data_IF_856663855005
#
_entry.id   IF_856663855005
#
_cell.length_a   1.000
_cell.length_b   1.000
_cell.length_c   1.000
_cell.angle_alpha   90.00
_cell.angle_beta   90.00
_cell.angle_gamma   90.00
#
_symmetry.space_group_name_H-M   'P 1'
#
loop_
_entity.id
_entity.type
_entity.pdbx_description
1 polymer ?
#
# COMPACT_ATOMS: atom_id res chain seq x y z
N UNK A 1 43.58 15.79 -9.50
CA UNK A 1 43.22 14.61 -9.93
C UNK A 1 43.27 14.96 -11.39
N UNK A 2 43.81 13.22 -11.90
CA UNK A 2 44.04 12.91 -13.19
C UNK A 2 43.32 13.46 -14.16
N UNK A 3 41.81 13.12 -13.84
CA UNK A 3 40.38 13.58 -14.28
C UNK A 3 40.07 15.09 -13.99
N UNK A 4 40.62 15.69 -13.31
CA UNK A 4 39.67 16.85 -13.28
C UNK A 4 39.05 17.57 -14.25
N UNK A 5 40.32 17.71 -15.68
CA UNK A 5 39.95 18.88 -16.21
C UNK A 5 39.13 18.27 -17.65
N UNK A 6 38.73 16.80 -17.65
CA UNK A 6 38.23 15.73 -18.62
C UNK A 6 36.79 16.21 -17.78
N UNK A 7 36.64 16.17 -16.03
CA UNK A 7 34.84 16.17 -15.52
C UNK A 7 34.59 17.62 -15.98
N UNK A 8 35.81 18.60 -16.04
CA UNK A 8 35.45 20.44 -15.95
C UNK A 8 34.88 20.19 -17.40
N UNK A 9 35.30 19.63 -17.85
CA UNK A 9 35.09 19.80 -19.51
C UNK A 9 33.87 19.47 -19.57
N UNK A 10 33.41 18.14 -19.36
CA UNK A 10 31.78 17.30 -18.89
C UNK A 10 30.60 18.33 -18.24
N UNK A 11 31.21 19.10 -17.32
CA UNK A 11 30.27 20.51 -16.47
C UNK A 11 29.95 21.06 -17.52
N UNK A 12 31.09 21.90 -18.35
CA UNK A 12 30.81 22.72 -19.31
C UNK A 12 30.10 22.57 -20.23
N UNK A 13 30.14 21.27 -20.75
CA UNK A 13 29.51 20.18 -21.83
C UNK A 13 28.21 20.27 -21.52
N UNK A 14 27.61 19.89 -20.17
CA UNK A 14 26.73 19.77 -19.92
C UNK A 14 25.80 20.91 -19.56
N UNK A 15 26.63 22.00 -19.57
CA UNK A 15 25.36 23.22 -18.99
C UNK A 15 25.57 24.12 -20.22
N UNK A 16 26.00 24.13 -21.63
CA UNK A 16 25.59 24.57 -22.82
C UNK A 16 24.25 24.02 -23.14
N UNK A 17 23.11 24.61 -23.19
CA UNK A 17 22.02 24.21 -24.19
C UNK A 17 21.77 25.08 -25.49
N UNK A 18 23.00 24.51 -26.14
CA UNK A 18 22.77 24.57 -27.89
C UNK A 18 22.35 23.38 -28.30
N UNK A 19 22.23 23.43 -29.57
CA UNK A 19 21.11 22.58 -30.04
C UNK A 19 21.85 21.25 -30.70
N UNK A 20 23.46 21.43 -30.92
CA UNK A 20 24.42 20.31 -30.92
C UNK A 20 24.60 19.57 -29.99
N UNK A 21 25.05 20.38 -28.64
CA UNK A 21 24.73 19.65 -27.35
C UNK A 21 23.29 18.44 -27.08
N UNK A 22 22.80 18.76 -27.51
CA UNK A 22 21.19 18.50 -27.39
C UNK A 22 21.12 17.34 -28.08
N UNK A 23 21.50 17.30 -29.42
CA UNK A 23 21.53 16.15 -30.43
C UNK A 23 22.52 15.14 -30.27
N UNK A 24 23.59 15.56 -29.72
CA UNK A 24 24.86 14.73 -29.12
C UNK A 24 23.96 14.10 -28.22
N UNK A 25 23.65 14.57 -26.89
CA UNK A 25 22.66 13.82 -25.86
C UNK A 25 21.67 12.66 -26.29
N UNK A 26 20.51 13.11 -27.12
CA UNK A 26 20.06 12.47 -27.96
C UNK A 26 20.45 10.71 -28.61
N UNK A 27 21.50 11.15 -29.32
CA UNK A 27 22.11 10.12 -29.97
C UNK A 27 22.52 9.19 -29.08
N UNK A 28 23.82 9.89 -28.07
CA UNK A 28 23.70 9.13 -26.53
C UNK A 28 22.95 8.12 -25.93
N UNK A 29 22.18 8.87 -25.37
CA UNK A 29 21.12 8.09 -25.13
C UNK A 29 20.54 7.33 -25.61
N UNK A 30 19.87 7.55 -27.07
CA UNK A 30 19.39 6.36 -28.02
C UNK A 30 19.95 4.98 -27.76
N UNK A 31 21.70 5.27 -28.23
CA UNK A 31 22.97 4.43 -28.67
C UNK A 31 22.87 3.20 -26.69
N UNK A 32 23.00 4.14 -25.56
CA UNK A 32 22.91 3.56 -24.79
C UNK A 32 22.12 2.83 -23.47
N UNK A 33 20.63 3.67 -23.69
CA UNK A 33 19.34 3.59 -23.21
C UNK A 33 18.77 2.26 -23.38
N UNK A 34 18.44 1.06 -22.98
CA UNK A 34 17.85 0.07 -23.22
C UNK A 34 16.43 -0.07 -22.37
N UNK A 35 16.39 0.37 -20.81
CA UNK A 35 15.10 0.87 -20.15
C UNK A 35 15.19 2.47 -19.94
N UNK A 36 13.38 1.96 -20.27
CA UNK A 36 13.03 3.64 -19.95
C UNK A 36 11.80 3.51 -18.68
N UNK A 37 12.06 4.15 -17.49
CA UNK A 37 11.08 4.22 -16.40
C UNK A 37 10.27 5.45 -15.99
N UNK A 38 9.14 5.20 -16.47
CA UNK A 38 8.07 6.75 -16.00
C UNK A 38 6.91 6.43 -15.49
N UNK A 39 6.21 7.31 -15.36
CA UNK A 39 4.45 7.24 -14.88
C UNK A 39 3.84 7.25 -16.29
N UNK A 40 2.46 6.36 -15.83
CA UNK A 40 1.53 6.64 -17.29
C UNK A 40 1.29 8.02 -17.47
N UNK A 41 0.63 9.04 -16.72
CA UNK A 41 0.89 10.22 -16.78
C UNK A 41 2.28 11.08 -17.51
N UNK A 42 3.03 10.65 -17.47
CA UNK A 42 4.84 11.20 -18.11
C UNK A 42 4.48 10.47 -19.47
N UNK A 43 4.19 9.12 -19.90
CA UNK A 43 4.05 8.48 -20.97
C UNK A 43 3.20 9.47 -21.98
N UNK A 44 1.95 9.78 -21.26
CA UNK A 44 1.37 10.78 -21.99
C UNK A 44 1.87 12.51 -22.06
N UNK A 45 2.90 13.06 -22.05
CA UNK A 45 3.37 14.26 -21.94
C UNK A 45 3.96 14.57 -23.33
N UNK A 46 3.67 15.50 -23.60
CA UNK A 46 4.08 16.46 -24.90
C UNK A 46 5.83 16.06 -24.58
N UNK A 47 6.58 16.67 -23.73
CA UNK A 47 7.94 16.15 -23.85
C UNK A 47 8.29 14.99 -24.32
N UNK A 48 8.05 13.99 -23.69
CA UNK A 48 8.30 12.55 -23.65
C UNK A 48 7.85 11.75 -24.97
N UNK A 49 6.48 12.37 -25.83
CA UNK A 49 5.98 12.12 -27.16
C UNK A 49 7.33 12.57 -28.23
N UNK A 50 7.58 13.92 -27.84
CA UNK A 50 9.11 14.69 -29.15
C UNK A 50 9.80 14.39 -28.68
N UNK A 51 9.94 13.69 -27.37
CA UNK A 51 11.63 12.66 -27.39
C UNK A 51 11.54 11.64 -27.98
N UNK A 52 10.54 10.80 -27.74
CA UNK A 52 10.13 9.33 -28.73
C UNK A 52 10.01 9.65 -30.38
N UNK A 53 9.24 10.79 -30.14
CA UNK A 53 9.57 10.90 -32.08
C UNK A 53 10.44 11.30 -32.42
N UNK A 54 11.72 12.06 -31.97
CA UNK A 54 13.11 12.76 -32.33
C UNK A 54 14.02 10.90 -32.41
N UNK A 55 13.80 10.01 -31.21
CA UNK A 55 14.57 9.01 -31.09
C UNK A 55 13.74 7.84 -32.16
N UNK A 56 12.96 7.72 -31.94
CA UNK A 56 12.14 6.37 -33.04
C UNK A 56 11.39 6.77 -34.30
N UNK A 57 11.18 8.33 -34.83
CA UNK A 57 10.59 8.89 -35.47
C UNK A 57 9.14 8.66 -34.91
N UNK A 58 8.44 8.51 -36.15
CA UNK A 58 6.62 8.05 -36.08
C UNK A 58 6.71 6.50 -35.26
N UNK A 59 7.53 5.88 -35.44
CA UNK A 59 7.03 4.26 -34.55
C UNK A 59 6.37 4.46 -33.71
N UNK A 60 5.11 3.96 -33.54
CA UNK A 60 4.08 3.73 -32.29
C UNK A 60 4.23 2.11 -31.99
N UNK A 61 5.54 1.35 -32.12
CA UNK A 61 5.80 0.65 -31.23
C UNK A 61 7.79 1.21 -30.92
N UNK A 62 7.80 1.64 -30.40
CA UNK A 62 9.13 1.84 -29.56
C UNK A 62 9.73 1.37 -28.97
N UNK A 63 8.78 -0.17 -28.04
CA UNK A 63 9.92 -0.45 -27.41
C UNK A 63 8.97 -1.95 -27.74
N UNK A 64 10.11 -2.95 -27.70
CA UNK A 64 9.62 -4.41 -27.97
C UNK A 64 8.94 -4.92 -26.74
N UNK A 65 9.06 -4.31 -25.43
CA UNK A 65 8.27 -4.89 -24.15
C UNK A 65 8.08 -3.50 -23.51
N UNK A 66 6.55 -2.99 -23.21
CA UNK A 66 6.33 -2.38 -21.96
C UNK A 66 5.74 -3.14 -20.85
N UNK A 67 6.36 -2.74 -20.01
CA UNK A 67 6.12 -3.50 -18.36
C UNK A 67 5.04 -2.23 -17.62
N UNK A 68 3.88 -2.84 -16.95
CA UNK A 68 3.07 -2.08 -16.52
C UNK A 68 2.84 -2.26 -15.17
N UNK A 69 3.62 -1.91 -13.95
CA UNK A 69 3.84 -2.14 -12.54
C UNK A 69 2.13 -1.36 -12.14
N UNK A 70 1.93 -2.24 -10.89
CA UNK A 70 0.18 -1.51 -10.17
C UNK A 70 -0.46 -1.03 -10.99
N UNK A 71 -0.90 -1.55 -11.78
CA UNK A 71 -1.93 -1.93 -13.48
C UNK A 71 -3.37 -2.01 -12.45
N UNK A 72 -3.58 -2.71 -11.52
CA UNK A 72 -4.69 -2.15 -10.87
C UNK A 72 -5.31 -1.37 -10.15
N UNK A 73 -4.39 0.01 -10.11
CA UNK A 73 -4.19 1.29 -9.73
C UNK A 73 -5.15 1.90 -10.34
N UNK A 74 -4.73 1.53 -12.01
CA UNK A 74 -4.36 2.55 -13.48
C UNK A 74 -5.93 2.77 -13.55
N UNK A 75 -6.34 3.84 -14.09
CA UNK A 75 -7.28 3.78 -14.63
C UNK A 75 -7.39 3.09 -16.40
N UNK A 76 -8.38 3.10 -17.29
CA UNK A 76 -8.25 2.80 -18.36
C UNK A 76 -7.53 3.18 -19.20
N UNK A 77 -7.55 4.75 -19.30
CA UNK A 77 -7.27 5.86 -20.39
C UNK A 77 -5.35 5.77 -19.42
N UNK A 78 -5.31 5.30 -18.46
CA UNK A 78 -4.10 5.68 -17.65
C UNK A 78 -3.10 4.75 -18.47
N UNK A 79 -3.56 3.42 -18.16
CA UNK A 79 -3.35 2.43 -18.99
C UNK A 79 -3.21 2.20 -20.18
N UNK A 80 -4.11 2.54 -21.30
CA UNK A 80 -3.88 3.01 -22.78
C UNK A 80 -2.11 3.50 -23.36
N UNK A 81 -2.07 4.64 -22.44
CA UNK A 81 -1.39 5.28 -22.97
C UNK A 81 0.41 4.79 -23.09
N UNK A 82 0.81 3.98 -22.01
CA UNK A 82 2.07 3.37 -22.14
C UNK A 82 1.74 2.00 -23.13
N UNK A 83 0.76 1.18 -23.47
CA UNK A 83 0.80 0.53 -24.23
C UNK A 83 0.92 0.60 -25.45
N UNK A 84 0.54 1.79 -26.49
CA UNK A 84 1.10 1.93 -27.34
C UNK A 84 1.77 2.55 -27.79
N UNK A 85 2.65 2.04 -26.66
CA UNK A 85 4.39 2.33 -27.25
C UNK A 85 5.08 0.78 -27.48
N UNK A 86 4.66 -0.01 -27.37
CA UNK A 86 5.24 -1.22 -26.94
C UNK A 86 4.50 -2.17 -28.02
N UNK A 87 5.69 -3.19 -28.74
CA UNK A 87 5.34 -4.41 -28.99
C UNK A 87 4.44 -5.54 -29.10
N UNK A 88 4.73 -5.75 -27.26
CA UNK A 88 4.56 -6.38 -26.22
C UNK A 88 4.33 -5.53 -25.32
N UNK A 89 2.90 -6.42 -24.45
CA UNK A 89 2.60 -5.82 -23.11
C UNK A 89 2.74 -6.91 -22.40
N UNK A 90 3.11 -6.61 -20.76
CA UNK A 90 3.13 -7.28 -18.93
C UNK A 90 1.98 -6.36 -18.65
N UNK A 91 1.29 -6.52 -17.56
CA UNK A 91 0.69 -6.04 -17.18
C UNK A 91 0.81 -7.07 -15.97
N UNK A 92 1.25 -6.23 -14.88
CA UNK A 92 1.48 -6.54 -13.25
C UNK A 92 0.34 -5.82 -12.37
N UNK A 93 -0.67 -6.35 -11.69
CA UNK A 93 -1.30 -6.00 -10.58
C UNK A 93 -1.43 -7.07 -9.80
N UNK A 94 -2.42 -6.77 -8.96
CA UNK A 94 -3.56 -7.17 -8.10
C UNK A 94 -4.61 -6.53 -7.97
N UNK A 95 -6.06 -7.33 -7.81
CA UNK A 95 -7.10 -7.55 -7.90
C UNK A 95 -7.84 -7.12 -6.96
N UNK A 96 -7.20 -8.18 -5.83
CA UNK A 96 -7.38 -7.96 -4.69
C UNK A 96 -6.45 -6.73 -3.72
N UNK A 97 -6.14 -5.71 -4.47
CA UNK A 97 -5.89 -4.62 -3.76
C UNK A 97 -6.93 -3.43 -4.31
N UNK A 98 -6.34 -2.55 -3.76
CA UNK A 98 -7.64 -0.91 -4.55
C UNK A 98 -7.50 -1.07 -6.03
N UNK A 99 -8.95 -0.24 -6.42
CA UNK A 99 -8.92 -0.17 -7.32
C UNK A 99 -8.39 1.13 -8.07
N UNK A 100 -8.77 1.65 -9.27
CA UNK A 100 -8.49 3.46 -9.62
C UNK A 100 -8.96 4.14 -8.32
N UNK A 101 -8.68 5.09 -8.06
CA UNK A 101 -10.10 6.08 -7.37
C UNK A 101 -10.59 7.10 -8.42
N UNK A 102 -11.67 7.27 -8.72
CA UNK A 102 -12.58 8.00 -9.57
C UNK A 102 -13.18 8.75 -9.40
N UNK A 103 -13.18 10.04 -8.78
CA UNK A 103 -13.61 11.00 -8.19
C UNK A 103 -15.25 11.10 -9.50
N UNK A 104 -16.34 10.47 -9.04
CA UNK A 104 -17.71 10.38 -9.52
C UNK A 104 -18.25 11.66 -10.07
N UNK A 105 -18.25 12.58 -9.31
CA UNK A 105 -18.57 13.92 -9.40
C UNK A 105 -18.11 14.37 -10.64
N UNK A 106 -16.64 14.13 -10.58
CA UNK A 106 -15.70 15.14 -12.02
C UNK A 106 -16.46 14.20 -13.10
N UNK A 107 -16.43 13.10 -13.09
CA UNK A 107 -16.90 11.89 -14.36
C UNK A 107 -18.24 12.88 -14.67
N UNK A 108 -19.12 12.41 -14.11
CA UNK A 108 -20.95 13.26 -14.18
C UNK A 108 -20.61 14.86 -14.41
N UNK A 109 -19.76 15.41 -14.46
CA UNK A 109 -19.75 16.90 -14.52
C UNK A 109 -19.41 16.58 -15.57
N UNK A 110 -17.96 16.43 -15.97
CA UNK A 110 -17.55 16.73 -17.45
C UNK A 110 -18.73 16.04 -18.46
N UNK A 111 -18.86 14.74 -18.17
CA UNK A 111 -19.93 14.34 -19.62
C UNK A 111 -21.54 14.85 -19.62
N UNK A 112 -21.58 15.57 -18.40
CA UNK A 112 -22.78 16.99 -18.52
C UNK A 112 -22.46 17.93 -19.58
N UNK A 113 -21.03 18.13 -19.51
CA UNK A 113 -20.82 19.15 -20.00
C UNK A 113 -20.02 18.89 -21.47
N UNK A 114 -20.12 17.87 -21.76
CA UNK A 114 -20.00 17.30 -22.92
C UNK A 114 -21.55 16.90 -23.92
N UNK A 115 -22.61 17.35 -23.29
CA UNK A 115 -23.80 16.84 -23.52
C UNK A 115 -24.09 15.07 -24.14
N UNK A 116 -23.28 14.58 -23.21
CA UNK A 116 -23.48 13.15 -22.99
C UNK A 116 -24.58 12.64 -22.10
N UNK A 117 -25.40 11.93 -22.59
CA UNK A 117 -26.15 10.97 -21.51
C UNK A 117 -25.70 10.59 -20.57
N UNK A 118 -25.47 10.50 -19.22
CA UNK A 118 -25.08 9.93 -18.15
C UNK A 118 -25.65 8.24 -17.71
N UNK A 119 -25.50 7.51 -18.08
CA UNK A 119 -25.75 6.48 -17.74
C UNK A 119 -25.28 5.75 -16.48
N UNK A 120 -26.20 5.50 -15.43
CA UNK A 120 -25.49 4.41 -14.00
C UNK A 120 -24.55 3.43 -14.44
N UNK A 121 -25.05 2.60 -15.72
CA UNK A 121 -24.33 1.90 -16.06
C UNK A 121 -22.79 2.07 -16.64
N UNK A 122 -22.59 3.47 -17.22
CA UNK A 122 -21.29 3.93 -17.82
C UNK A 122 -20.19 4.27 -16.59
N UNK A 123 -20.92 4.85 -15.20
CA UNK A 123 -20.36 5.11 -14.07
C UNK A 123 -19.67 4.08 -13.64
N UNK A 124 -20.55 2.81 -13.13
CA UNK A 124 -20.34 1.92 -12.82
C UNK A 124 -19.12 1.47 -13.71
N UNK A 125 -19.41 0.89 -14.73
CA UNK A 125 -17.90 0.53 -15.83
C UNK A 125 -16.66 0.98 -15.32
N UNK A 126 -16.48 2.37 -14.95
CA UNK A 126 -15.64 2.85 -14.48
C UNK A 126 -14.98 2.63 -13.45
N UNK A 127 -15.87 2.13 -12.25
CA UNK A 127 -15.09 1.42 -11.26
C UNK A 127 -14.67 0.15 -11.02
N UNK A 128 -15.24 -0.75 -11.66
CA UNK A 128 -14.29 -1.68 -12.14
C UNK A 128 -12.83 -1.60 -12.90
N UNK A 129 -11.93 -2.48 -12.41
CA UNK A 129 -10.74 -2.54 -12.40
C UNK A 129 -10.29 -3.06 -14.24
N UNK A 130 -9.97 -2.13 -14.82
CA UNK A 130 -9.85 -2.57 -15.85
C UNK A 130 -8.29 -3.87 -15.80
N UNK A 131 -7.77 -3.79 -15.46
CA UNK A 131 -6.89 -4.50 -15.17
C UNK A 131 -7.48 -6.18 -14.54
N UNK A 132 -8.28 -6.17 -13.72
CA UNK A 132 -9.49 -7.23 -12.71
C UNK A 132 -10.40 -7.74 -14.57
N UNK A 133 -10.67 -7.30 -15.01
CA UNK A 133 -11.61 -7.54 -16.25
C UNK A 133 -10.70 -8.63 -17.37
N UNK A 134 -9.77 -7.25 -17.89
CA UNK A 134 -8.93 -8.39 -18.97
C UNK A 134 -8.32 -9.44 -17.86
N UNK A 135 -7.48 -9.36 -17.06
CA UNK A 135 -7.42 -10.89 -15.95
C UNK A 135 -8.01 -12.30 -15.93
N UNK A 136 -9.45 -11.64 -15.73
CA UNK A 136 -10.45 -12.28 -15.29
C UNK A 136 -10.55 -13.25 -17.37
N UNK A 137 -10.37 -12.11 -18.34
CA UNK A 137 -10.92 -12.66 -19.48
C UNK A 137 -10.02 -13.32 -19.96
N UNK A 138 -8.31 -12.99 -19.57
CA UNK A 138 -7.13 -13.66 -20.21
C UNK A 138 -7.27 -15.05 -19.53
N UNK A 139 -8.07 -15.46 -17.89
CA UNK A 139 -7.45 -16.50 -17.45
C UNK A 139 -8.64 -17.64 -18.19
N UNK A 140 -9.90 -17.01 -18.66
CA UNK A 140 -10.48 -18.11 -19.42
C UNK A 140 -9.62 -18.59 -21.00
N UNK A 141 -8.78 -17.94 -21.19
CA UNK A 141 -7.94 -18.57 -22.68
C UNK A 141 -7.18 -19.82 -22.73
N UNK A 142 -7.20 -20.45 -23.15
CA UNK A 142 -6.61 -22.06 -23.58
C UNK A 142 -5.43 -21.86 -24.51
N UNK A 143 -3.61 -21.77 -24.78
CA UNK A 143 -3.42 -21.91 -23.17
C UNK A 143 -3.68 -20.40 -22.96
N UNK A 144 -3.51 -20.40 -21.32
CA UNK A 144 -3.01 -19.27 -20.76
C UNK A 144 -2.40 -18.10 -20.79
N UNK A 145 -2.38 -17.13 -20.66
CA UNK A 145 -1.59 -15.88 -21.25
C UNK A 145 -1.20 -15.36 -19.32
N UNK A 146 -1.64 -15.50 -18.62
CA UNK A 146 -1.91 -15.31 -16.91
C UNK A 146 -1.09 -16.56 -16.49
N UNK A 147 -0.24 -15.54 -15.59
CA UNK A 147 0.85 -16.08 -14.66
C UNK A 147 0.08 -15.58 -12.70
N UNK A 148 0.10 -16.02 -11.72
CA UNK A 148 -0.36 -15.70 -10.61
C UNK A 148 1.11 -16.13 -9.87
N UNK A 149 1.59 -15.27 -9.25
CA UNK A 149 2.67 -15.26 -8.17
C UNK A 149 1.75 -15.47 -6.70
N UNK A 150 2.39 -16.65 -6.34
CA UNK A 150 1.97 -17.35 -5.35
C UNK A 150 2.38 -17.19 -3.69
N UNK A 151 3.62 -16.53 -4.37
CA UNK A 151 4.92 -16.71 -3.16
C UNK A 151 5.26 -15.19 -2.44
N UNK A 152 5.06 -14.73 -1.11
CA UNK A 152 5.04 -13.55 -0.50
C UNK A 152 6.86 -13.46 -0.05
N UNK A 153 7.39 -12.61 -0.11
CA UNK A 153 8.78 -12.85 0.95
C UNK A 153 8.63 -11.01 1.63
N UNK A 154 7.80 -10.29 2.09
CA UNK A 154 7.07 -9.11 2.88
C UNK A 154 6.99 -8.86 3.91
N UNK A 155 5.82 -10.01 4.45
CA UNK A 155 5.62 -10.52 5.76
C UNK A 155 5.55 -11.48 6.82
N UNK A 156 6.11 -11.69 7.95
CA UNK A 156 6.05 -12.95 8.50
C UNK A 156 4.86 -13.46 8.36
N UNK A 157 4.65 -14.99 8.03
CA UNK A 157 4.15 -15.93 7.98
C UNK A 157 1.90 -15.91 8.78
N UNK A 158 2.30 -15.73 9.86
CA UNK A 158 1.27 -15.39 10.92
C UNK A 158 0.50 -13.75 10.48
N UNK A 159 1.10 -13.14 9.57
CA UNK A 159 0.31 -12.03 9.07
C UNK A 159 0.25 -12.21 7.79
N UNK A 160 0.56 -13.21 7.10
CA UNK A 160 0.10 -13.60 5.90
C UNK A 160 -1.29 -14.36 5.73
N UNK A 161 -0.97 -15.67 7.29
CA UNK A 161 -2.26 -15.60 7.41
C UNK A 161 -3.58 -15.29 7.63
N UNK A 162 -3.35 -13.99 8.14
CA UNK A 162 -4.72 -13.28 8.15
C UNK A 162 -5.34 -12.94 6.96
N UNK A 163 -4.52 -12.77 5.88
CA UNK A 163 -5.05 -12.17 4.19
C UNK A 163 -5.13 -13.25 3.35
N UNK A 164 -4.51 -14.32 3.89
CA UNK A 164 -4.54 -15.53 2.65
C UNK A 164 -5.61 -16.19 1.96
N UNK A 165 -6.64 -15.90 2.66
CA UNK A 165 -8.34 -16.42 2.34
C UNK A 165 -8.62 -15.34 1.38
N UNK A 166 -8.21 -13.85 1.24
CA UNK A 166 -8.84 -13.23 -0.22
C UNK A 166 -7.88 -14.19 -1.22
N UNK A 167 -7.39 -14.72 -1.19
CA UNK A 167 -6.54 -15.57 -2.77
C UNK A 167 -7.01 -16.99 -3.04
N UNK A 168 -8.00 -17.61 -1.99
CA UNK A 168 -8.48 -18.94 -2.33
C UNK A 168 -9.14 -19.33 -3.59
N UNK A 169 -9.64 -18.28 -4.24
CA UNK A 169 -10.37 -18.44 -5.51
C UNK A 169 -9.56 -18.39 -6.78
N UNK A 170 -7.68 -17.64 -6.57
CA UNK A 170 -7.12 -17.82 -7.55
C UNK A 170 -6.00 -18.77 -6.86
N UNK A 171 -5.83 -19.10 -6.42
CA UNK A 171 -4.67 -20.14 -5.64
C UNK A 171 -4.89 -21.27 -5.05
N UNK A 172 -5.12 -22.45 -5.92
CA UNK A 172 -5.63 -23.63 -4.86
C UNK A 172 -4.61 -24.20 -3.98
N UNK A 173 -3.46 -23.98 -4.02
CA UNK A 173 -2.97 -24.50 -2.42
C UNK A 173 -2.68 -23.18 -1.82
N UNK A 174 -3.33 -21.98 -1.90
CA UNK A 174 -2.95 -20.91 -1.38
C UNK A 174 -1.89 -19.51 -1.21
N UNK A 175 -1.72 -19.18 -0.66
CA UNK A 175 -0.71 -17.81 -0.49
C UNK A 175 0.41 -18.52 0.19
N UNK A 176 1.51 -18.46 -0.72
CA UNK A 176 2.72 -19.13 0.05
C UNK A 176 4.13 -17.84 0.71
N UNK A 177 4.12 -18.61 2.01
CA UNK A 177 5.33 -17.48 2.86
C UNK A 177 6.89 -18.16 1.74
N UNK A 178 7.57 -17.35 1.20
CA UNK A 178 8.86 -17.76 0.72
C UNK A 178 10.17 -17.48 1.48
N UNK A 179 9.39 -16.65 3.13
CA UNK A 179 10.37 -17.24 4.10
C UNK A 179 10.90 -18.43 4.66
N UNK A 180 12.04 -19.09 5.17
CA UNK A 180 12.05 -20.14 5.66
C UNK A 180 12.01 -19.55 7.32
N UNK A 181 11.20 -20.56 7.84
CA UNK A 181 10.62 -20.41 9.36
C UNK A 181 11.83 -19.85 10.39
N UNK A 182 12.68 -20.56 10.28
CA UNK A 182 14.69 -20.45 11.06
C UNK A 182 14.74 -19.01 10.52
N UNK A 183 14.62 -18.59 9.08
CA UNK A 183 15.00 -17.34 9.04
C UNK A 183 13.89 -16.18 9.75
N UNK A 184 12.87 -16.45 9.40
CA UNK A 184 11.61 -15.47 9.84
C UNK A 184 12.03 -15.24 11.82
N UNK A 185 12.05 -16.05 12.51
CA UNK A 185 12.24 -16.26 13.78
C UNK A 185 13.82 -15.42 13.75
N UNK A 186 14.51 -15.30 13.37
CA UNK A 186 15.87 -14.79 13.61
C UNK A 186 16.46 -13.97 14.02
N UNK A 187 16.76 -13.85 15.50
CA UNK A 187 17.08 -12.84 16.79
C UNK A 187 17.61 -11.48 16.24
N UNK A 188 18.43 -11.94 14.83
CA UNK A 188 19.29 -11.17 14.24
C UNK A 188 18.75 -9.87 13.49
N UNK A 189 17.85 -9.02 14.16
CA UNK A 189 17.13 -8.32 13.19
C UNK A 189 17.44 -7.67 11.80
N UNK A 190 18.67 -8.20 11.19
CA UNK A 190 19.16 -7.87 9.74
C UNK A 190 19.46 -9.01 9.11
N UNK A 191 19.53 -10.03 9.56
CA UNK A 191 19.69 -10.94 8.64
C UNK A 191 18.58 -11.05 7.76
N UNK A 192 19.20 -11.92 7.18
CA UNK A 192 17.87 -11.77 5.65
C UNK A 192 16.62 -13.35 5.72
N UNK A 193 15.87 -12.73 5.59
CA UNK A 193 14.69 -13.14 6.04
C UNK A 193 14.15 -13.15 7.16
N UNK A 194 14.54 -12.68 8.28
CA UNK A 194 14.38 -12.07 9.38
C UNK A 194 13.32 -10.96 9.57
N UNK A 195 11.89 -11.56 10.25
CA UNK A 195 10.51 -10.70 10.78
C UNK A 195 10.77 -10.71 12.26
N UNK A 196 11.63 -11.42 12.74
CA UNK A 196 11.75 -10.91 14.34
C UNK A 196 11.23 -9.55 14.72
N UNK A 197 10.99 -9.33 15.65
CA UNK A 197 10.52 -8.03 16.43
C UNK A 197 11.56 -7.85 17.76
N UNK A 198 11.23 -9.06 18.48
CA UNK A 198 11.92 -8.95 19.73
C UNK A 198 11.56 -8.11 21.05
N UNK A 199 10.23 -7.49 20.87
CA UNK A 199 9.10 -6.63 21.52
C UNK A 199 8.95 -7.62 22.66
N UNK A 200 8.54 -7.73 24.12
CA UNK A 200 8.54 -8.27 24.79
C UNK A 200 7.41 -7.33 25.59
N UNK A 201 6.01 -7.53 25.88
CA UNK A 201 4.82 -6.77 26.53
C UNK A 201 4.02 -7.85 27.31
N UNK A 202 4.96 -8.31 28.58
CA UNK A 202 3.90 -9.52 29.74
C UNK A 202 2.92 -9.33 29.13
N UNK A 203 2.32 -10.70 28.85
CA UNK A 203 0.55 -11.12 28.13
C UNK A 203 -0.14 -9.96 27.45
N UNK A 204 0.78 -9.35 26.19
CA UNK A 204 0.39 -8.49 25.54
C UNK A 204 0.69 -9.06 24.12
N UNK A 205 2.10 -8.70 24.25
CA UNK A 205 3.05 -8.85 22.92
C UNK A 205 4.11 -9.62 23.42
N UNK A 206 4.31 -10.82 22.61
CA UNK A 206 5.49 -11.80 23.26
C UNK A 206 6.54 -11.79 22.21
N UNK A 207 7.55 -11.84 21.61
CA UNK A 207 8.26 -11.93 20.43
C UNK A 207 8.07 -13.13 19.01
N UNK A 208 6.39 -13.92 19.86
CA UNK A 208 6.46 -14.52 18.50
C UNK A 208 4.85 -14.19 18.31
N UNK A 209 4.51 -12.83 18.55
CA UNK A 209 3.04 -12.45 18.47
C UNK A 209 3.81 -11.42 17.54
N UNK A 210 2.96 -12.17 16.40
CA UNK A 210 3.26 -11.12 14.80
C UNK A 210 1.90 -10.69 14.79
N UNK A 211 0.67 -10.76 14.94
CA UNK A 211 -0.76 -10.67 14.22
C UNK A 211 -1.91 -10.64 15.84
N UNK A 212 -2.11 -9.18 16.29
CA UNK A 212 -2.99 -9.27 17.72
C UNK A 212 -4.41 -8.20 16.87
N UNK A 213 -5.52 -8.90 17.39
CA UNK A 213 -6.49 -7.85 17.54
C UNK A 213 -6.71 -7.69 19.16
N UNK A 214 -6.42 -5.83 19.38
CA UNK A 214 -6.76 -5.49 20.72
C UNK A 214 -8.50 -5.05 20.29
N UNK A 215 -9.73 -5.31 21.38
CA UNK A 215 -11.02 -5.33 21.36
C UNK A 215 -10.99 -3.70 22.01
N UNK A 216 -11.51 -2.86 21.13
CA UNK A 216 -12.35 -1.89 21.73
C UNK A 216 -13.67 -1.95 21.80
N UNK A 217 -14.33 -1.88 23.01
CA UNK A 217 -15.92 -1.87 23.06
C UNK A 217 -16.61 -0.42 22.58
N UNK A 218 -16.61 0.52 22.04
CA UNK A 218 -16.92 1.56 21.49
C UNK A 218 -17.87 1.61 20.49
N UNK A 219 -18.71 2.66 20.26
CA UNK A 219 -18.96 2.78 18.98
C UNK A 219 -18.53 4.17 18.45
N UNK A 220 -18.90 4.15 17.09
CA UNK A 220 -18.66 5.48 15.92
C UNK A 220 -18.98 6.53 16.51
N UNK A 221 -18.51 7.65 16.23
CA UNK A 221 -19.29 8.77 16.26
C UNK A 221 -19.70 9.64 14.95
N UNK A 222 -20.59 10.28 14.37
CA UNK A 222 -20.13 11.02 13.24
C UNK A 222 -20.02 12.79 13.93
N UNK A 223 -18.87 13.33 13.67
CA UNK A 223 -18.73 14.75 13.65
C UNK A 223 -19.82 15.78 13.00
N UNK A 224 -20.05 16.77 13.68
CA UNK A 224 -20.65 17.67 12.86
C UNK A 224 -20.30 18.29 11.57
N UNK A 225 -21.38 18.12 10.30
CA UNK A 225 -21.02 18.68 9.09
C UNK A 225 -19.84 17.89 8.73
N UNK A 226 -19.52 16.79 9.10
CA UNK A 226 -18.63 15.72 8.25
C UNK A 226 -19.13 13.88 7.96
N UNK A 227 -19.05 13.60 6.72
CA UNK A 227 -19.53 12.32 5.96
C UNK A 227 -19.00 11.20 6.70
N UNK A 228 -17.77 11.69 7.29
CA UNK A 228 -16.69 10.51 8.14
C UNK A 228 -16.87 10.21 9.58
N UNK A 229 -16.67 9.30 10.07
CA UNK A 229 -16.91 8.60 11.03
C UNK A 229 -15.24 8.82 11.79
N UNK A 230 -15.46 8.69 13.58
CA UNK A 230 -14.37 8.79 14.53
C UNK A 230 -14.80 8.12 15.75
N UNK A 231 -13.65 7.41 15.99
CA UNK A 231 -14.42 6.39 17.47
C UNK A 231 -12.97 6.97 18.23
N UNK A 232 -13.78 7.39 19.24
CA UNK A 232 -12.66 8.00 20.34
C UNK A 232 -12.56 7.27 21.17
N UNK A 233 -12.61 5.91 21.44
CA UNK A 233 -12.41 4.48 22.36
C UNK A 233 -10.61 4.04 21.55
N UNK A 234 -11.18 4.24 20.09
CA UNK A 234 -9.98 3.60 19.65
C UNK A 234 -8.79 4.52 19.24
N UNK A 235 -9.22 5.78 19.41
CA UNK A 235 -8.16 6.74 19.37
C UNK A 235 -7.13 6.95 20.87
N UNK A 236 -7.76 6.29 21.73
CA UNK A 236 -7.22 6.34 23.22
C UNK A 236 -6.57 5.12 22.92
N UNK A 237 -7.39 4.12 22.63
CA UNK A 237 -6.18 2.70 22.18
C UNK A 237 -4.83 2.84 22.21
N UNK A 238 -5.03 3.54 20.51
CA UNK A 238 -4.04 4.26 19.62
C UNK A 238 -2.66 4.66 20.58
N UNK A 239 -3.47 5.56 21.23
CA UNK A 239 -2.19 6.44 22.29
C UNK A 239 -1.42 5.06 23.69
N UNK A 240 -2.49 4.21 24.33
CA UNK A 240 -2.19 3.30 24.90
C UNK A 240 -1.02 2.11 24.24
N UNK A 241 -1.57 1.21 23.07
CA UNK A 241 -0.38 0.85 22.58
C UNK A 241 0.99 1.42 22.11
N UNK A 242 0.85 2.57 21.40
CA UNK A 242 2.33 3.22 21.54
C UNK A 242 3.14 3.63 22.31
N UNK A 243 2.19 3.85 24.20
CA UNK A 243 3.05 3.81 25.12
C UNK A 243 3.35 2.69 25.37
N UNK A 244 2.37 1.46 25.33
CA UNK A 244 3.11 -0.01 25.95
C UNK A 244 4.72 -0.22 24.88
N UNK A 245 4.31 -0.35 23.03
CA UNK A 245 5.33 -0.35 22.76
C UNK A 245 6.56 0.60 23.06
N UNK A 246 6.54 1.52 23.56
CA UNK A 246 7.70 2.48 23.57
C UNK A 246 8.42 2.14 25.34
N UNK A 247 7.91 1.32 25.89
CA UNK A 247 7.91 0.73 27.15
C UNK A 247 8.50 -0.72 27.31
N UNK A 248 7.83 -1.40 25.77
CA UNK A 248 8.73 -2.65 25.64
C UNK A 248 9.72 -3.15 25.81
N UNK A 249 10.43 -3.97 26.31
CA UNK A 249 11.67 -5.17 26.51
C UNK A 249 12.23 -5.20 24.97
N UNK A 250 13.08 -4.98 24.47
CA UNK A 250 13.70 -4.90 23.47
C UNK A 250 13.11 -3.80 22.28
N UNK A 251 12.09 -2.83 22.36
CA UNK A 251 12.18 -1.56 21.28
C UNK A 251 13.22 -0.78 21.34
N UNK A 252 14.12 -0.41 22.05
CA UNK A 252 15.33 0.69 21.50
C UNK A 252 15.96 -0.36 20.49
N UNK A 253 16.49 -1.73 21.10
CA UNK A 253 17.20 -2.36 20.59
C UNK A 253 16.62 -2.69 19.11
N UNK A 254 15.55 -2.90 18.84
CA UNK A 254 14.85 -2.68 17.49
C UNK A 254 14.65 -1.65 16.74
N UNK A 255 14.80 -0.71 17.13
CA UNK A 255 14.86 0.87 16.68
C UNK A 255 16.44 1.12 16.24
N UNK A 256 16.98 0.85 17.06
CA UNK A 256 18.47 1.14 16.37
C UNK A 256 19.05 0.53 15.97
N UNK A 257 18.45 -0.99 15.39
CA UNK A 257 18.95 -1.90 14.73
C UNK A 257 18.31 -1.50 12.90
N UNK A 258 17.33 -0.48 12.60
CA UNK A 258 17.04 -0.28 11.84
C UNK A 258 18.11 0.56 10.60
N UNK A 259 18.49 0.53 9.73
CA UNK A 259 19.36 1.28 8.79
C UNK A 259 18.61 2.38 8.32
N UNK A 260 17.27 2.14 7.66
CA UNK A 260 16.55 3.23 6.67
C UNK A 260 15.80 3.83 7.87
N UNK A 261 15.47 5.09 7.47
CA UNK A 261 14.69 5.83 8.50
C UNK A 261 13.07 4.99 8.45
N UNK A 262 12.40 4.76 7.27
CA UNK A 262 11.38 4.10 6.80
C UNK A 262 10.73 3.25 7.96
N UNK A 263 12.07 2.46 8.22
CA UNK A 263 11.85 1.36 8.92
C UNK A 263 11.52 1.12 10.08
N UNK A 264 12.02 2.60 10.67
CA UNK A 264 12.09 3.23 12.13
C UNK A 264 10.33 3.54 12.10
N UNK A 265 9.76 4.07 11.28
CA UNK A 265 8.40 4.65 11.46
C UNK A 265 7.36 3.29 11.38
N UNK A 266 6.49 3.70 13.01
CA UNK A 266 5.36 3.32 13.22
C UNK A 266 4.26 3.36 12.22
N UNK A 267 3.94 3.04 11.49
CA UNK A 267 2.97 3.07 10.38
C UNK A 267 1.56 3.02 11.11
N UNK A 268 0.41 3.74 11.22
CA UNK A 268 -1.21 3.98 11.78
C UNK A 268 -1.80 4.23 10.78
N UNK A 269 -2.74 3.15 10.28
CA UNK A 269 -3.71 3.04 9.39
C UNK A 269 -4.95 3.40 10.03
N UNK A 270 -6.03 4.12 9.32
CA UNK A 270 -7.18 3.86 9.42
C UNK A 270 -7.93 4.04 7.93
N UNK A 271 -9.45 3.71 7.81
CA UNK A 271 -10.06 3.67 6.55
C UNK A 271 -11.12 4.87 6.99
N UNK A 272 -11.44 5.79 7.78
CA UNK A 272 -11.77 6.72 8.03
C UNK A 272 -10.98 8.47 7.58
N UNK A 273 -11.37 9.38 7.01
CA UNK A 273 -10.90 10.49 7.04
C UNK A 273 -10.85 11.22 8.01
N UNK A 274 -11.97 11.61 9.16
CA UNK A 274 -12.03 12.05 10.24
C UNK A 274 -10.67 11.61 11.01
N UNK A 275 -11.02 9.91 11.10
CA UNK A 275 -10.42 9.06 12.47
C UNK A 275 -8.69 9.39 11.96
N UNK A 276 -8.24 9.70 10.90
CA UNK A 276 -7.12 9.77 10.23
C UNK A 276 -6.97 11.85 10.83
N UNK A 277 -7.59 12.67 10.69
CA UNK A 277 -7.65 13.93 11.09
C UNK A 277 -6.91 14.02 12.65
N UNK A 278 -7.77 12.94 13.11
CA UNK A 278 -7.85 13.25 14.67
C UNK A 278 -6.43 12.73 14.99
N UNK A 279 -5.92 11.49 14.55
CA UNK A 279 -4.76 11.02 15.08
C UNK A 279 -3.47 11.88 14.75
N UNK A 280 -3.59 12.57 13.61
CA UNK A 280 -2.53 13.92 13.13
C UNK A 280 -2.66 14.63 13.65
N UNK A 281 -3.80 14.99 14.84
CA UNK A 281 -4.01 16.54 15.65
C UNK A 281 -3.25 15.54 16.81
N UNK A 282 -3.91 14.72 17.45
CA UNK A 282 -3.04 14.01 18.73
C UNK A 282 -1.58 14.13 18.36
N UNK A 283 -0.88 13.35 17.57
CA UNK A 283 0.60 13.76 17.03
C UNK A 283 0.96 14.90 17.17
N UNK A 284 0.36 16.02 16.18
CA UNK A 284 0.35 17.19 16.25
C UNK A 284 0.60 17.60 18.31
N UNK A 285 -0.06 17.41 18.68
CA UNK A 285 -0.13 18.34 20.06
C UNK A 285 0.42 17.34 20.97
N UNK A 286 1.28 16.11 20.51
CA UNK A 286 2.06 15.46 21.57
C UNK A 286 1.30 14.27 22.74
N UNK A 287 0.04 14.25 22.03
CA UNK A 287 -0.40 13.20 23.10
C UNK A 287 -0.09 12.04 22.49
N UNK A 288 0.78 12.07 21.12
CA UNK A 288 1.31 10.83 21.04
C UNK A 288 2.88 11.17 20.65
N UNK A 289 3.96 10.53 21.57
CA UNK A 289 5.28 10.91 21.57
C UNK A 289 5.89 11.53 20.06
N UNK A 290 6.59 12.39 20.34
CA UNK A 290 6.71 12.84 18.41
C UNK A 290 8.27 12.55 18.38
N UNK A 291 9.10 12.22 19.78
CA UNK A 291 10.50 11.71 19.46
C UNK A 291 10.34 10.19 18.70
N UNK A 292 8.43 9.49 18.41
CA UNK A 292 8.40 8.37 17.84
C UNK A 292 8.61 8.68 16.42
N UNK A 293 9.09 7.90 15.32
CA UNK A 293 8.62 8.51 14.11
C UNK A 293 7.42 8.15 13.59
N UNK A 294 6.08 8.51 13.05
CA UNK A 294 4.95 7.64 13.02
C UNK A 294 4.85 8.07 11.36
N UNK A 295 4.03 6.92 10.64
CA UNK A 295 3.57 7.72 9.61
C UNK A 295 1.91 7.16 9.61
N UNK A 296 0.98 8.09 9.51
CA UNK A 296 -0.73 8.60 9.88
C UNK A 296 -0.66 8.22 8.45
N UNK A 297 -1.59 7.77 7.94
CA UNK A 297 -2.24 7.79 6.52
C UNK A 297 -3.97 7.07 6.69
N UNK A 298 -4.77 6.99 5.58
CA UNK A 298 -5.97 6.66 4.85
C UNK A 298 -5.35 5.33 4.69
N UNK A 299 -6.03 4.42 4.65
CA UNK A 299 -5.48 3.03 3.18
C UNK A 299 -5.20 3.54 2.37
N UNK A 300 -6.04 3.69 1.45
CA UNK A 300 -5.76 4.22 0.06
C UNK A 300 -4.20 4.66 -0.64
N UNK A 301 -3.85 5.83 1.14
CA UNK A 301 -3.11 6.70 0.62
C UNK A 301 -1.46 5.55 1.37
N UNK A 302 -1.78 4.22 1.93
CA UNK A 302 -0.54 3.36 2.37
C UNK A 302 -0.35 2.25 1.76
N UNK A 303 -0.95 2.52 0.27
CA UNK A 303 -0.77 1.03 -0.59
C UNK A 303 0.89 1.51 -1.57
N UNK A 304 1.43 0.91 -1.79
CA UNK A 304 2.96 0.74 -1.98
C UNK A 304 3.95 1.31 -0.86
N UNK A 305 3.15 0.87 0.02
CA UNK A 305 4.26 1.40 1.59
C UNK A 305 4.38 0.24 2.30
N UNK A 306 5.06 0.14 3.28
CA UNK A 306 4.91 -1.11 4.09
C UNK A 306 6.18 -1.07 5.34
N UNK A 307 5.55 -1.00 6.62
CA UNK A 307 6.15 -0.65 7.65
C UNK A 307 6.78 -2.00 8.71
N UNK A 308 7.49 -1.93 9.41
CA UNK A 308 7.91 -3.28 10.83
C UNK A 308 6.53 -3.04 11.43
N UNK A 309 6.62 -2.46 12.20
CA UNK A 309 5.12 -2.17 12.86
C UNK A 309 3.89 -1.46 12.14
N UNK A 310 2.45 -2.13 12.36
CA UNK A 310 1.45 -1.24 11.72
C UNK A 310 0.19 -1.68 12.91
N UNK A 311 -0.39 -0.07 12.78
CA UNK A 311 -1.25 -0.04 14.05
C UNK A 311 -2.50 0.24 13.07
N UNK A 312 -3.53 -0.30 13.28
CA UNK A 312 -4.92 -0.38 12.34
C UNK A 312 -6.27 -0.10 13.14
N UNK A 313 -6.80 1.20 12.88
CA UNK A 313 -7.84 1.64 13.68
C UNK A 313 -9.04 1.38 12.82
N UNK A 314 -9.99 0.69 13.23
CA UNK A 314 -11.21 0.19 12.04
C UNK A 314 -12.33 1.23 12.13
N UNK A 315 -12.31 1.76 13.19
CA UNK A 315 -13.52 2.95 13.65
C UNK A 315 -14.77 2.21 13.85
N UNK A 316 -15.47 1.75 13.02
CA UNK A 316 -16.61 1.20 12.85
C UNK A 316 -16.95 -0.04 13.95
N UNK A 317 -18.84 0.96 14.49
CA UNK A 317 -18.71 -0.27 15.57
C UNK A 317 -20.25 0.80 15.68
N UNK A 318 -21.33 0.01 15.52
CA UNK A 318 -22.69 0.56 15.11
C UNK A 318 -23.68 -1.11 15.37
N UNK A 319 -24.86 -0.41 15.95
CA UNK A 319 -25.79 -1.20 16.14
C UNK A 319 -26.53 -1.67 14.96
N UNK A 320 -26.31 -0.81 14.12
CA UNK A 320 -27.06 -1.55 12.45
C UNK A 320 -26.51 -2.66 11.29
N UNK A 321 -24.99 -3.07 12.11
CA UNK A 321 -24.18 -3.22 11.37
C UNK A 321 -23.55 -3.32 10.24
N UNK A 322 -23.80 -1.57 10.11
CA UNK A 322 -22.78 -1.06 8.83
C UNK A 322 -21.39 -0.70 8.51
N UNK A 323 -20.71 -2.04 8.11
CA UNK A 323 -19.64 -1.81 7.87
C UNK A 323 -18.86 -0.31 6.73
N UNK A 324 -19.29 0.17 5.95
CA UNK A 324 -19.15 0.69 5.26
C UNK A 324 -17.62 1.10 4.54
N UNK A 325 -16.66 1.68 4.33
CA UNK A 325 -15.60 1.71 4.15
C UNK A 325 -14.55 0.46 4.27
N UNK A 326 -15.07 0.14 5.85
CA UNK A 326 -14.22 -1.13 6.29
C UNK A 326 -14.53 -2.52 5.86
N UNK A 327 -15.95 -2.66 5.02
CA UNK A 327 -16.16 -4.09 4.49
C UNK A 327 -14.87 -4.22 3.46
N UNK A 328 -15.09 -3.30 2.57
CA UNK A 328 -14.27 -3.47 1.20
C UNK A 328 -13.16 -4.43 1.47
N UNK A 329 -12.91 -5.75 0.68
CA UNK A 329 -12.17 -6.58 0.97
C UNK A 329 -10.64 -6.53 0.65
N UNK A 330 -10.75 -5.73 -0.14
CA UNK A 330 -9.33 -4.96 -1.04
C UNK A 330 -8.75 -3.67 0.25
N UNK A 331 -9.40 -2.96 0.67
CA UNK A 331 -8.97 -2.35 1.55
C UNK A 331 -8.48 -3.06 3.20
N UNK A 332 -9.04 -4.00 2.83
CA UNK A 332 -8.38 -4.68 4.62
C UNK A 332 -7.15 -5.55 4.23
N UNK A 333 -7.31 -6.37 3.08
CA UNK A 333 -5.90 -6.87 2.40
C UNK A 333 -4.78 -5.95 2.26
N UNK A 334 -5.18 -4.83 1.78
CA UNK A 334 -3.92 -3.56 1.64
C UNK A 334 -3.69 -3.15 3.19
N UNK A 335 -4.40 -3.16 4.48
CA UNK A 335 -4.31 -2.37 5.44
C UNK A 335 -3.20 -3.52 5.83
N UNK A 336 -3.79 -4.83 5.95
CA UNK A 336 -2.92 -5.94 6.74
C UNK A 336 -1.78 -6.39 6.29
N UNK A 337 -1.86 -6.11 4.93
CA UNK A 337 -0.20 -6.43 4.18
C UNK A 337 0.82 -5.39 4.32
N UNK A 338 0.73 -4.13 5.06
CA UNK A 338 1.80 -3.18 5.20
C UNK A 338 2.17 -3.73 6.36
N UNK A 339 1.95 -4.58 7.28
CA UNK A 339 2.99 -5.19 8.16
C UNK A 339 3.84 -6.12 7.68
N UNK A 340 5.26 -5.76 8.43
CA UNK A 340 6.37 -6.71 7.75
C UNK A 340 6.76 -7.70 9.18
N UNK A 341 6.61 -7.15 10.35
CA UNK A 341 7.13 -8.10 11.33
C UNK A 341 5.61 -7.99 12.80
N UNK A 342 5.14 -6.98 12.63
CA UNK A 342 4.23 -6.58 13.94
C UNK A 342 3.05 -5.97 13.08
N UNK A 343 1.53 -6.58 13.13
CA UNK A 343 0.00 -6.10 12.99
C UNK A 343 -0.27 -5.97 14.10
N UNK A 344 -0.96 -4.79 14.79
CA UNK A 344 -1.92 -4.70 15.50
C UNK A 344 -3.17 -3.94 15.01
N UNK A 345 -4.27 -4.51 15.05
CA UNK A 345 -5.91 -4.16 14.62
C UNK A 345 -6.11 -3.57 15.90
N UNK A 346 -6.76 -2.76 15.71
CA UNK A 346 -7.61 -2.06 17.23
C UNK A 346 -9.38 -1.34 16.44
N UNK A 347 -10.26 -2.23 17.37
CA UNK A 347 -11.34 -2.08 17.04
C UNK A 347 -12.56 -2.90 17.70
N UNK A 348 -13.64 -2.99 17.36
CA UNK A 348 -14.98 -3.58 18.47
C UNK A 348 -14.53 -5.12 17.74
N UNK A 349 -14.58 -6.19 18.29
CA UNK A 349 -14.08 -7.53 17.46
C UNK A 349 -15.33 -8.16 17.56
N UNK A 350 -15.98 -8.20 18.28
CA UNK A 350 -17.69 -9.24 18.29
C UNK A 350 -18.20 -8.39 17.22
N UNK A 351 -18.29 -7.12 16.39
CA UNK A 351 -19.12 -6.20 15.72
C UNK A 351 -17.95 -7.39 14.38
N UNK A 352 -16.98 -6.99 14.07
CA UNK A 352 -16.07 -7.41 13.06
C UNK A 352 -16.29 -8.85 12.88
N UNK A 353 -16.42 -9.97 13.48
CA UNK A 353 -16.37 -11.13 13.77
C UNK A 353 -17.79 -11.56 13.03
N UNK A 354 -18.86 -10.98 13.14
CA UNK A 354 -20.23 -11.16 12.72
C UNK A 354 -20.18 -10.74 11.01
N UNK A 355 -18.89 -10.15 10.13
CA UNK A 355 -18.17 -9.88 8.99
C UNK A 355 -17.49 -11.15 8.48
N UNK A 356 -18.01 -11.88 7.43
CA UNK A 356 -17.29 -13.36 6.78
C UNK A 356 -15.20 -13.34 6.80
N UNK A 357 -15.46 -12.05 5.77
CA UNK A 357 -13.77 -12.13 5.59
C UNK A 357 -13.52 -11.47 7.21
N UNK A 358 -13.85 -10.48 7.76
CA UNK A 358 -13.08 -10.16 9.07
C UNK A 358 -12.93 -10.93 10.10
N UNK A 359 -13.93 -12.38 10.21
CA UNK A 359 -13.96 -13.42 10.95
C UNK A 359 -13.05 -14.32 10.67
N UNK A 360 -12.54 -14.82 9.33
CA UNK A 360 -10.97 -15.36 8.67
C UNK A 360 -10.10 -14.95 9.29
N UNK A 361 -10.00 -13.33 9.47
CA UNK A 361 -8.64 -12.64 9.57
C UNK A 361 -8.29 -12.46 10.72
N UNK A 362 -9.56 -12.38 11.71
CA UNK A 362 -9.53 -12.63 13.44
C UNK A 362 -9.25 -13.61 13.66
N UNK A 363 -9.38 -14.61 13.04
CA UNK A 363 -9.50 -16.23 13.66
C UNK A 363 -8.02 -16.61 13.69
N UNK A 364 -7.21 -15.89 12.92
CA UNK A 364 -6.23 -16.33 12.86
C UNK A 364 -4.64 -15.19 13.52
N UNK A 365 -5.38 -14.47 14.10
CA UNK A 365 -4.68 -13.23 15.67
C UNK A 365 -4.93 -13.97 16.63
N UNK A 366 -3.96 -13.61 17.62
CA UNK A 366 -3.98 -13.26 19.00
C UNK A 366 -4.84 -12.39 19.19
N UNK A 367 -5.64 -12.44 20.62
CA UNK A 367 -6.81 -11.21 20.66
C UNK A 367 -6.26 -10.92 22.34
N UNK A 368 -6.72 -9.63 22.49
CA UNK A 368 -6.14 -8.53 23.94
C UNK A 368 -7.48 -7.49 24.05
N UNK A 369 -7.51 -7.41 25.13
CA UNK A 369 -8.55 -6.79 25.79
C UNK A 369 -7.97 -5.03 26.17
N UNK A 370 -8.51 -3.87 25.26
CA UNK A 370 -7.70 -2.72 25.66
C UNK A 370 -7.51 -2.58 27.28
N UNK A 371 -8.68 -2.97 27.86
CA UNK A 371 -8.72 -2.77 29.46
C UNK A 371 -7.78 -3.68 29.90
N UNK A 372 -7.28 -4.39 29.80
CA UNK A 372 -6.04 -5.28 30.17
C UNK A 372 -4.85 -4.36 30.23
N UNK A 373 -4.74 -3.58 28.56
CA UNK A 373 -3.33 -3.17 28.42
C UNK A 373 -3.40 -1.72 29.16
N UNK A 374 -4.55 -1.12 29.31
CA UNK A 374 -4.52 -0.10 30.31
C UNK A 374 -3.81 0.05 31.70
N UNK A 375 -4.30 -1.44 32.31
CA UNK A 375 -3.43 -1.35 33.81
C UNK A 375 -2.09 -1.69 33.69
N UNK A 376 -1.38 -2.25 32.43
CA UNK A 376 0.05 -2.54 32.20
C UNK A 376 0.68 -1.22 31.96
N UNK A 377 0.54 -0.45 31.37
CA UNK A 377 0.62 1.24 31.04
C UNK A 377 0.74 2.19 32.04
N UNK A 378 -0.02 1.94 33.25
CA UNK A 378 -0.05 3.16 34.44
C UNK A 378 0.92 2.84 34.79
#
# INVERSE_FOLDING_TARGET
TKYASVINQWKRDLTVRDRNTREYFYEAYKSNVNLVAATCSICGSKQLQEIYKYLFGNNENAFDVVIMDEASKATPLEMSVPMVWGKKIIIIGDHKQLPPMMNENNIITSLKKANQKVLAETIESFKESQFEILFRTAFKLKPSIVATLDTQYRMHKKIMDTIGHFYSEELEEGLKCGLADEDMDNEQYNARGSRYHGLTIPGFIEPQTHAIWVNVNTYESQPSGSTSYVNYGELDAIKTVIKALQKADGFQKFMDSQEKPEDKEIGIITFYGAQYGKIKEMYKDGKIDKSLPCRINVVDKFQGMERNIIIISTVRSNKEKHYGFAEDIRRINVGFSRARRLLIVIGNRDFFRENAHYKKSIDEMDHFDIKQLQHLVR
#
